data_IF_021047330118
#
_entry.id   IF_021047330118
#
_cell.length_a   1.000
_cell.length_b   1.000
_cell.length_c   1.000
_cell.angle_alpha   90.00
_cell.angle_beta   90.00
_cell.angle_gamma   90.00
#
_symmetry.space_group_name_H-M   'P 1'
#
loop_
_entity.id
_entity.type
_entity.pdbx_description
1 polymer ?
#
# COMPACT_ATOMS: atom_id res chain seq x y z
N UNK A 1 12.81 -10.37 -13.43
CA UNK A 1 13.48 -9.48 -11.74
C UNK A 1 11.86 -9.65 -11.36
N UNK A 2 11.49 -9.84 -10.00
CA UNK A 2 10.49 -9.98 -8.93
C UNK A 2 10.20 -8.54 -8.87
N UNK A 3 8.50 -8.11 -8.91
CA UNK A 3 8.34 -7.01 -8.19
C UNK A 3 7.25 -7.19 -7.41
N UNK A 4 7.11 -6.25 -6.47
CA UNK A 4 5.85 -6.59 -5.80
C UNK A 4 5.31 -5.35 -5.56
N UNK A 5 3.44 -5.45 -5.74
CA UNK A 5 2.92 -4.50 -5.50
C UNK A 5 1.83 -4.24 -4.87
N UNK A 6 2.06 -3.21 -3.81
CA UNK A 6 0.43 -2.57 -3.49
C UNK A 6 -0.78 -1.99 -4.12
N UNK A 7 -1.78 -2.15 -3.92
CA UNK A 7 -2.86 -1.86 -4.15
C UNK A 7 -4.12 -2.00 -3.71
N UNK A 8 -4.91 -0.59 -3.13
CA UNK A 8 -5.63 -0.55 -2.13
C UNK A 8 -6.72 0.40 -2.19
N UNK A 9 -7.72 0.51 -1.41
CA UNK A 9 -8.79 1.12 -1.46
C UNK A 9 -9.21 2.42 -0.15
N UNK A 10 -9.26 3.30 0.20
CA UNK A 10 -9.62 4.00 1.51
C UNK A 10 -11.38 3.66 1.99
N UNK A 11 -11.93 3.68 2.99
CA UNK A 11 -12.87 3.68 3.40
C UNK A 11 -14.14 4.39 2.75
N UNK A 12 -13.41 5.70 2.40
CA UNK A 12 -14.28 6.47 1.48
C UNK A 12 -13.99 6.41 -0.25
N UNK A 13 -13.49 5.32 -0.74
CA UNK A 13 -13.61 4.67 -1.91
C UNK A 13 -12.57 5.42 -2.92
N UNK A 14 -11.58 6.00 -2.53
CA UNK A 14 -10.22 6.73 -2.84
C UNK A 14 -9.36 5.61 -3.92
N UNK A 15 -9.06 5.30 -4.61
CA UNK A 15 -7.74 4.32 -5.10
C UNK A 15 -6.50 4.69 -4.18
N UNK A 16 -5.63 3.64 -3.85
CA UNK A 16 -4.90 3.37 -3.03
C UNK A 16 -3.15 3.34 -3.81
N UNK A 17 -2.26 3.53 -3.70
CA UNK A 17 -0.88 2.90 -4.78
C UNK A 17 -1.79 3.51 -6.69
N UNK A 18 -0.41 2.48 -7.09
CA UNK A 18 0.34 1.25 -6.66
C UNK A 18 1.31 1.81 -6.01
N UNK A 19 2.15 0.65 -5.15
CA UNK A 19 3.01 1.18 -4.88
C UNK A 19 4.43 0.16 -4.99
N UNK A 20 5.23 0.14 -5.35
CA UNK A 20 5.90 -0.60 -6.00
C UNK A 20 7.52 -1.01 -5.19
N UNK A 21 7.97 -2.30 -5.00
CA UNK A 21 8.92 -2.62 -4.56
C UNK A 21 9.65 -3.85 -5.28
N UNK A 22 11.18 -3.72 -5.16
CA UNK A 22 11.89 -4.54 -5.75
C UNK A 22 12.23 -6.02 -4.87
N UNK A 23 11.76 -5.48 -3.51
CA UNK A 23 11.80 -6.89 -2.60
C UNK A 23 10.22 -7.15 -2.16
N UNK A 24 10.06 -8.07 -1.58
CA UNK A 24 9.10 -8.44 -0.43
C UNK A 24 8.95 -7.03 0.51
N UNK A 25 7.94 -6.25 0.71
CA UNK A 25 7.64 -5.25 1.96
C UNK A 25 7.44 -6.47 2.91
N UNK A 26 7.50 -5.71 4.16
CA UNK A 26 6.54 -6.31 4.96
C UNK A 26 5.50 -5.17 5.42
N UNK A 27 4.25 -5.73 6.38
CA UNK A 27 3.38 -4.85 6.37
C UNK A 27 3.53 -3.42 6.86
N UNK A 28 4.83 -3.25 8.43
CA UNK A 28 5.01 -2.21 8.38
C UNK A 28 6.03 -1.10 7.86
N UNK A 29 6.37 -1.39 6.96
CA UNK A 29 6.69 -0.16 5.30
C UNK A 29 5.46 -0.26 4.37
N UNK A 30 4.65 -1.46 4.28
CA UNK A 30 3.84 -0.97 3.66
C UNK A 30 3.15 0.56 4.44
N UNK A 31 2.62 -0.11 5.40
CA UNK A 31 1.69 0.90 6.33
C UNK A 31 2.55 2.27 6.30
N UNK A 32 3.67 2.63 6.80
CA UNK A 32 4.44 3.38 6.54
C UNK A 32 4.61 4.58 5.25
N UNK A 33 4.43 3.90 4.46
CA UNK A 33 4.11 4.46 3.11
C UNK A 33 2.71 5.50 3.07
N UNK A 34 1.66 4.12 3.39
CA UNK A 34 0.18 4.83 2.93
C UNK A 34 0.44 5.64 3.97
N UNK A 35 0.45 5.76 5.49
CA UNK A 35 0.43 7.26 6.10
C UNK A 35 1.09 8.09 5.82
N UNK A 36 2.50 8.14 5.17
CA UNK A 36 3.24 9.50 4.10
C UNK A 36 2.36 9.74 3.10
N UNK A 37 1.48 9.30 2.33
CA UNK A 37 0.72 9.70 1.61
C UNK A 37 -0.67 10.22 1.64
N UNK A 38 -1.15 9.05 2.53
CA UNK A 38 -2.81 9.19 3.54
C UNK A 38 -2.96 9.68 5.38
N UNK A 39 -2.16 11.19 4.95
CA UNK A 39 -1.96 11.08 7.02
C UNK A 39 -3.14 11.09 7.26
N UNK A 40 -4.26 11.71 6.56
CA UNK A 40 -5.60 12.37 6.91
C UNK A 40 -6.42 10.75 7.08
N UNK A 41 -6.54 9.72 6.45
CA UNK A 41 -7.25 8.49 6.58
C UNK A 41 -6.38 7.76 7.87
N UNK A 42 -5.36 7.48 8.43
CA UNK A 42 -4.28 7.32 9.49
C UNK A 42 -4.71 8.36 10.98
N UNK A 43 -4.68 9.93 10.69
CA UNK A 43 -5.97 10.61 11.74
C UNK A 43 -7.29 10.03 12.11
N UNK A 44 -7.98 9.77 10.89
CA UNK A 44 -9.17 9.81 11.15
C UNK A 44 -9.44 8.18 11.61
N UNK A 45 -9.02 7.11 11.17
CA UNK A 45 -9.21 5.42 11.04
C UNK A 45 -7.87 4.71 12.61
N UNK A 46 -6.67 5.49 12.78
CA UNK A 46 -5.97 5.34 13.61
C UNK A 46 -4.82 4.14 12.49
N UNK A 47 -4.38 3.64 13.07
CA UNK A 47 -3.08 2.48 12.79
C UNK A 47 -3.44 2.20 11.62
N UNK A 48 -4.39 1.21 10.49
CA UNK A 48 -4.43 1.02 9.22
C UNK A 48 -5.07 1.96 8.32
N UNK A 49 -5.42 3.45 9.00
CA UNK A 49 -5.60 4.31 8.19
C UNK A 49 -7.13 4.10 7.46
N UNK A 50 -7.69 2.34 7.70
CA UNK A 50 -9.04 2.48 7.38
C UNK A 50 -8.93 2.26 5.58
N UNK A 51 -7.88 1.92 5.38
CA UNK A 51 -7.38 1.12 4.21
C UNK A 51 -7.31 0.01 3.51
N UNK A 52 -8.44 -0.51 2.78
CA UNK A 52 -7.95 -2.10 2.24
C UNK A 52 -6.73 -2.23 1.15
N UNK A 53 -6.03 -3.05 1.29
CA UNK A 53 -4.92 -3.39 0.47
C UNK A 53 -4.58 -4.34 0.18
N UNK A 54 -4.58 -4.56 -0.81
CA UNK A 54 -4.18 -6.23 -1.31
C UNK A 54 -2.42 -6.05 -1.79
N UNK A 55 -1.52 -7.00 -1.53
CA UNK A 55 0.31 -7.16 -1.78
C UNK A 55 0.13 -8.33 -3.26
N UNK A 56 0.55 -7.95 -3.94
CA UNK A 56 0.67 -9.38 -5.55
C UNK A 56 2.36 -9.21 -5.68
N UNK A 57 2.65 -9.57 -6.43
CA UNK A 57 3.94 -9.93 -7.14
C UNK A 57 3.76 -10.85 -8.59
N UNK A 58 4.72 -9.69 -9.26
CA UNK A 58 4.57 -10.35 -10.41
C UNK A 58 6.59 -10.06 -11.46
N UNK A 59 6.21 -10.94 -12.39
CA UNK A 59 7.89 -11.32 -12.97
C UNK A 59 7.97 -10.05 -13.93
N UNK A 60 8.99 -9.70 -13.98
CA UNK A 60 9.47 -8.28 -15.24
C UNK A 60 9.84 -9.16 -16.22
N UNK A 61 9.77 -9.50 -17.38
CA UNK A 61 10.59 -9.80 -18.37
C UNK A 61 10.46 -8.77 -19.05
N UNK A 62 12.14 -8.53 -19.53
CA UNK A 62 12.63 -7.41 -20.37
C UNK A 62 13.26 -8.00 -21.82
#
# INVERSE_FOLDING_TARGET
MRVWVAVGRTESGDDVGPYVWSYEPDEAEILRVMEADWPEEFEAFGDDGGISWDLGSAEVIV
#
